data_IF_642344115955
#
_entry.id   IF_642344115955
#
_cell.length_a   1.000
_cell.length_b   1.000
_cell.length_c   1.000
_cell.angle_alpha   90.00
_cell.angle_beta   90.00
_cell.angle_gamma   90.00
#
_symmetry.space_group_name_H-M   'P 1'
#
loop_
_entity.id
_entity.type
_entity.pdbx_description
1 polymer ?
#
# COMPACT_ATOMS: atom_id res chain seq x y z
N UNK A 1 8.90 3.79 15.61
CA UNK A 1 7.83 4.21 14.25
C UNK A 1 7.74 5.63 14.15
N UNK A 2 8.09 6.38 13.06
CA UNK A 2 8.16 7.68 13.03
C UNK A 2 7.64 8.14 11.84
N UNK A 3 6.48 9.69 11.64
CA UNK A 3 6.52 9.97 10.29
C UNK A 3 7.91 10.14 8.85
N UNK A 4 7.10 10.13 8.07
CA UNK A 4 8.14 9.97 7.05
C UNK A 4 9.20 11.35 7.11
N UNK A 5 10.46 11.45 6.73
CA UNK A 5 11.19 12.83 6.65
C UNK A 5 10.98 13.22 5.63
N UNK A 6 11.69 14.59 5.37
CA UNK A 6 10.89 14.92 3.87
C UNK A 6 11.94 14.70 3.04
N UNK A 7 12.59 13.56 3.28
CA UNK A 7 13.41 12.87 1.98
C UNK A 7 12.43 11.70 1.77
N UNK A 8 12.01 11.38 2.35
CA UNK A 8 11.03 9.87 2.32
C UNK A 8 10.14 10.51 1.74
N UNK A 9 9.35 11.48 1.88
CA UNK A 9 7.91 12.32 1.53
C UNK A 9 8.50 12.65 -0.19
N UNK A 10 9.65 12.66 -0.67
CA UNK A 10 10.18 13.39 -2.13
C UNK A 10 10.06 11.92 -2.73
N UNK A 11 10.69 10.82 -2.03
CA UNK A 11 10.49 9.41 -2.86
C UNK A 11 9.18 9.40 -3.53
N UNK A 12 8.06 9.18 -2.06
CA UNK A 12 7.18 8.71 -1.91
C UNK A 12 6.08 10.03 -3.58
N UNK A 13 6.67 11.05 -3.28
CA UNK A 13 5.81 12.13 -4.32
C UNK A 13 6.86 11.71 -5.59
N UNK A 14 7.81 11.24 -5.95
CA UNK A 14 8.45 10.50 -6.94
C UNK A 14 7.60 9.57 -7.72
N UNK A 15 7.19 8.89 -6.39
CA UNK A 15 6.86 7.40 -7.33
C UNK A 15 4.85 7.39 -7.69
N UNK A 16 4.34 8.54 -6.98
CA UNK A 16 3.42 8.97 -7.77
C UNK A 16 3.31 9.54 -9.05
N UNK A 17 4.40 10.56 -9.22
CA UNK A 17 4.74 11.22 -10.28
C UNK A 17 5.25 10.08 -11.65
N UNK A 18 5.97 9.01 -11.01
CA UNK A 18 6.25 7.88 -12.58
C UNK A 18 5.32 7.08 -12.46
N UNK A 19 4.02 7.06 -11.76
CA UNK A 19 2.44 6.60 -11.89
C UNK A 19 1.81 7.25 -13.34
N UNK A 20 1.43 8.78 -12.58
CA UNK A 20 1.42 9.75 -13.02
C UNK A 20 1.59 9.68 -14.41
N UNK A 21 2.96 9.83 -15.05
CA UNK A 21 3.23 9.83 -16.11
C UNK A 21 3.45 8.64 -17.29
N UNK A 22 3.32 7.29 -16.53
CA UNK A 22 3.04 6.17 -17.19
C UNK A 22 1.71 6.25 -17.53
N UNK A 23 0.61 7.04 -16.70
CA UNK A 23 -0.89 6.66 -16.98
C UNK A 23 -1.31 7.88 -18.34
N UNK A 24 -0.10 8.29 -18.31
CA UNK A 24 -0.49 9.43 -18.99
C UNK A 24 0.22 9.50 -20.58
N UNK A 25 1.34 8.61 -20.61
CA UNK A 25 1.59 7.66 -21.77
C UNK A 25 0.76 6.78 -22.18
N UNK A 26 0.11 5.87 -21.25
CA UNK A 26 -0.89 4.68 -22.01
C UNK A 26 -2.19 4.93 -22.22
N UNK A 27 -2.98 6.23 -21.10
CA UNK A 27 -4.25 6.11 -21.54
C UNK A 27 -4.56 7.64 -21.53
N UNK A 28 -3.62 8.41 -21.59
CA UNK A 28 -3.56 10.03 -21.69
C UNK A 28 -4.19 10.65 -20.43
N UNK A 29 -4.57 10.17 -19.53
CA UNK A 29 -4.26 10.81 -18.27
C UNK A 29 -3.30 10.38 -17.25
N UNK A 30 -3.19 12.15 -16.16
CA UNK A 30 -2.53 11.75 -15.18
C UNK A 30 -3.17 12.05 -13.96
N UNK A 31 -4.55 12.03 -14.02
CA UNK A 31 -5.17 11.87 -12.86
C UNK A 31 -5.03 10.83 -11.50
N UNK A 32 -4.32 10.87 -10.67
CA UNK A 32 -5.17 10.06 -9.46
C UNK A 32 -5.67 11.03 -8.44
N UNK A 33 -7.10 10.08 -7.81
CA UNK A 33 -7.88 10.83 -6.98
C UNK A 33 -7.53 9.88 -5.72
N UNK A 34 -6.76 9.34 -5.00
CA UNK A 34 -6.48 8.61 -3.97
C UNK A 34 -8.03 7.86 -3.00
N UNK A 35 -8.40 7.22 -4.40
CA UNK A 35 -9.79 6.32 -4.23
C UNK A 35 -10.08 5.27 -4.95
N UNK A 36 -10.80 4.91 -5.01
CA UNK A 36 -11.28 3.42 -5.34
C UNK A 36 -10.92 3.51 -7.03
N UNK A 37 -11.22 4.71 -7.06
CA UNK A 37 -11.71 4.31 -9.06
C UNK A 37 -9.84 4.42 -9.55
N UNK A 38 -8.62 4.56 -8.40
CA UNK A 38 -7.49 4.81 -8.92
C UNK A 38 -7.16 2.85 -9.08
N UNK A 39 -8.11 2.11 -8.83
CA UNK A 39 -7.55 0.35 -8.61
C UNK A 39 -7.81 0.13 -10.13
N UNK A 40 -8.87 0.90 -10.94
CA UNK A 40 -9.00 0.63 -12.26
C UNK A 40 -8.34 0.83 -12.90
N UNK A 41 -7.07 2.26 -12.92
CA UNK A 41 -6.08 2.51 -12.98
C UNK A 41 -5.04 1.87 -13.23
N UNK A 42 -4.49 1.53 -12.02
CA UNK A 42 -3.29 0.22 -12.01
C UNK A 42 -3.81 -0.57 -12.72
N UNK A 43 -4.84 -1.44 -12.74
CA UNK A 43 -5.28 -2.18 -13.66
C UNK A 43 -4.70 -2.16 -15.11
N UNK A 44 -5.18 -1.30 -15.67
CA UNK A 44 -4.92 -0.99 -17.29
C UNK A 44 -3.80 -0.99 -17.12
N UNK A 45 -2.75 -0.25 -16.39
CA UNK A 45 -1.19 -0.20 -16.71
C UNK A 45 -0.44 -1.84 -16.77
N UNK A 46 -1.28 -2.54 -15.84
CA UNK A 46 -0.87 -3.91 -15.55
C UNK A 46 -1.32 -4.64 -17.14
N UNK A 47 -2.59 -4.90 -16.97
CA UNK A 47 -3.25 -5.14 -17.90
C UNK A 47 -2.56 -5.05 -19.79
N UNK A 48 -2.39 -3.78 -19.93
CA UNK A 48 -1.49 -3.17 -20.82
C UNK A 48 -0.02 -3.69 -21.19
N UNK A 49 0.56 -4.46 -20.18
CA UNK A 49 1.48 -4.67 -20.00
C UNK A 49 2.86 -3.20 -20.10
N UNK A 50 2.67 -2.03 -19.66
CA UNK A 50 3.03 -1.14 -19.69
C UNK A 50 4.54 -0.76 -18.58
N UNK A 51 4.69 -1.63 -17.98
CA UNK A 51 5.82 -1.92 -17.02
C UNK A 51 6.71 -3.13 -16.86
N UNK A 52 8.03 -3.43 -17.23
CA UNK A 52 8.78 -4.48 -17.73
C UNK A 52 8.65 -5.47 -16.39
N UNK A 53 8.67 -6.56 -16.08
CA UNK A 53 9.21 -7.94 -14.90
C UNK A 53 10.14 -6.99 -14.33
N UNK A 54 11.23 -6.70 -15.17
CA UNK A 54 12.11 -6.49 -14.19
C UNK A 54 12.79 -4.69 -13.00
N UNK A 55 11.80 -3.95 -13.90
CA UNK A 55 11.42 -2.49 -13.41
C UNK A 55 10.73 -2.64 -11.78
N UNK A 56 11.20 -3.08 -11.30
CA UNK A 56 10.91 -3.28 -9.58
C UNK A 56 10.48 -1.73 -8.94
N UNK A 57 11.45 -1.15 -9.30
CA UNK A 57 11.30 0.70 -9.19
C UNK A 57 9.60 1.14 -9.41
N UNK A 58 9.57 1.00 -10.37
CA UNK A 58 8.02 0.42 -10.62
C UNK A 58 7.29 0.58 -10.50
N UNK A 59 6.94 -0.97 -10.16
CA UNK A 59 6.04 -2.03 -9.60
C UNK A 59 5.89 -1.20 -8.32
N UNK A 60 7.07 -0.88 -7.35
CA UNK A 60 6.96 -0.69 -6.17
C UNK A 60 6.26 0.92 -6.28
N UNK A 61 6.78 1.33 -7.04
CA UNK A 61 5.51 3.01 -7.39
C UNK A 61 4.13 2.31 -7.12
N UNK A 62 3.63 1.50 -8.12
CA UNK A 62 2.00 1.34 -7.89
C UNK A 62 2.16 0.66 -6.82
N UNK A 63 2.73 0.33 -5.94
CA UNK A 63 2.43 0.11 -4.65
C UNK A 63 2.25 0.82 -3.26
N UNK A 64 2.55 1.82 -3.70
CA UNK A 64 2.89 3.87 -3.01
C UNK A 64 1.09 3.83 -3.46
N UNK A 65 1.15 4.11 -4.84
CA UNK A 65 -0.11 4.51 -5.67
C UNK A 65 -1.47 3.88 -4.92
N UNK A 66 -1.15 2.16 -4.39
CA UNK A 66 -2.09 1.53 -3.83
C UNK A 66 -2.53 1.67 -2.33
N UNK A 67 -1.25 2.10 -1.84
CA UNK A 67 -1.00 2.74 -0.22
C UNK A 67 -1.69 3.91 -0.01
N UNK A 68 -2.04 4.70 -1.17
CA UNK A 68 -2.50 6.21 -0.96
C UNK A 68 -4.21 5.72 -1.16
N UNK A 69 -4.46 4.50 -2.13
CA UNK A 69 -5.91 4.31 -1.79
C UNK A 69 -6.28 3.61 -0.31
N UNK A 70 -5.77 2.92 0.29
CA UNK A 70 -5.80 2.53 1.61
C UNK A 70 -6.26 3.73 2.47
N UNK A 71 -4.87 4.63 2.22
CA UNK A 71 -5.07 6.05 2.80
C UNK A 71 -6.22 6.64 3.16
N UNK A 72 -6.57 6.59 1.91
CA UNK A 72 -8.24 7.61 1.92
C UNK A 72 -9.22 6.65 2.34
N UNK A 73 -9.35 5.85 1.87
CA UNK A 73 -10.59 4.75 2.15
C UNK A 73 -10.53 4.57 3.79
N UNK A 74 -9.36 3.70 3.98
CA UNK A 74 -9.22 3.54 5.58
C UNK A 74 -8.87 4.39 6.48
N UNK A 75 -8.37 5.24 6.07
CA UNK A 75 -7.89 6.53 7.35
C UNK A 75 -6.45 6.12 7.90
N UNK A 76 -5.24 4.90 6.97
CA UNK A 76 -4.51 5.02 7.61
C UNK A 76 -3.22 5.76 7.44
N UNK A 77 -2.27 5.97 7.68
CA UNK A 77 -0.92 6.85 7.92
C UNK A 77 -0.03 6.09 7.42
N UNK A 78 0.87 7.00 6.20
CA UNK A 78 2.25 6.03 5.57
C UNK A 78 2.90 6.45 7.34
N UNK A 79 4.00 5.60 7.20
CA UNK A 79 5.24 5.59 8.42
C UNK A 79 6.30 5.03 7.57
N UNK A 80 7.18 4.99 8.47
CA UNK A 80 8.79 4.46 8.82
C UNK A 80 8.66 2.94 9.53
N UNK A 81 8.75 2.17 9.35
CA UNK A 81 8.33 1.08 10.26
C UNK A 81 9.96 0.58 10.71
N UNK A 82 10.48 0.72 11.22
CA UNK A 82 11.65 -0.04 11.67
C UNK A 82 11.96 -1.16 12.83
N UNK A 83 12.54 -2.22 11.96
CA UNK A 83 12.97 -3.53 12.84
C UNK A 83 14.18 -4.04 12.88
N UNK A 84 15.03 -5.02 13.13
CA UNK A 84 15.97 -5.62 12.95
C UNK A 84 16.62 -5.33 11.73
N UNK A 85 15.83 -5.62 10.50
CA UNK A 85 16.25 -5.55 9.49
C UNK A 85 16.20 -4.31 8.24
N UNK A 86 15.63 -3.19 9.23
CA UNK A 86 15.99 -2.03 8.88
C UNK A 86 14.43 -1.13 8.87
N UNK A 87 14.50 -0.69 8.19
CA UNK A 87 13.44 0.52 7.78
C UNK A 87 12.38 -0.15 6.17
N UNK A 88 11.02 0.19 6.43
CA UNK A 88 10.44 -0.24 5.76
C UNK A 88 9.27 0.70 5.72
N UNK A 89 8.36 1.22 4.35
CA UNK A 89 7.35 2.31 4.10
C UNK A 89 6.17 1.15 4.25
N UNK A 90 5.27 1.82 5.17
CA UNK A 90 4.48 0.52 5.94
C UNK A 90 3.06 2.05 6.40
N UNK A 91 1.56 1.51 6.45
CA UNK A 91 0.52 2.07 6.31
C UNK A 91 -0.08 1.92 7.69
N UNK A 92 -0.45 2.61 9.18
CA UNK A 92 -0.55 2.45 10.38
C UNK A 92 -2.05 3.19 10.90
N UNK A 93 -2.71 2.05 11.28
CA UNK A 93 -4.02 2.74 11.72
C UNK A 93 -3.91 3.14 13.08
N UNK A 94 -4.31 4.35 13.56
CA UNK A 94 -3.92 5.89 14.29
C UNK A 94 -2.33 5.26 15.27
N UNK A 95 -2.37 5.10 16.52
CA UNK A 95 -1.01 4.83 17.16
C UNK A 95 -0.97 3.26 17.77
N UNK A 96 -1.87 2.30 16.76
CA UNK A 96 -1.38 0.79 17.47
C UNK A 96 -0.46 0.42 16.89
N UNK A 97 -0.31 -1.01 16.90
CA UNK A 97 0.61 -2.27 16.07
C UNK A 97 -0.09 -2.47 15.11
N UNK A 98 -0.79 -2.15 14.53
CA UNK A 98 -1.51 -2.82 12.83
C UNK A 98 -1.26 -2.39 12.12
N UNK A 99 -0.17 -2.69 11.15
CA UNK A 99 0.60 -2.26 9.66
C UNK A 99 -0.09 -2.85 8.52
N UNK A 100 -0.20 -2.28 7.79
CA UNK A 100 -0.31 -2.96 5.96
C UNK A 100 1.21 -2.70 5.53
N UNK A 101 1.82 -3.12 4.71
CA UNK A 101 3.37 -3.17 3.80
C UNK A 101 2.94 -3.42 2.11
N UNK A 102 2.09 -1.89 1.67
CA UNK A 102 1.57 -2.09 0.23
C UNK A 102 2.25 -1.81 -0.66
N UNK A 103 3.97 -1.41 -0.29
CA UNK A 103 4.55 -1.07 -1.78
C UNK A 103 5.46 -2.50 -2.56
N UNK A 104 5.54 -3.33 -1.57
CA UNK A 104 5.98 -4.66 -2.92
C UNK A 104 5.20 -5.58 -3.14
N UNK A 105 3.52 -5.37 -3.12
CA UNK A 105 2.02 -5.91 -2.62
C UNK A 105 2.57 -6.48 -4.52
N UNK A 106 3.10 -5.36 -5.49
CA UNK A 106 3.07 -5.79 -6.99
C UNK A 106 3.99 -6.39 -7.04
N UNK A 107 5.38 -6.02 -6.52
CA UNK A 107 6.54 -6.31 -6.93
C UNK A 107 6.80 -7.69 -6.63
N UNK A 108 6.30 -8.23 -5.64
CA UNK A 108 6.98 -9.70 -5.18
C UNK A 108 5.81 -10.62 -6.35
N UNK A 109 4.49 -10.28 -6.61
CA UNK A 109 3.73 -10.56 -7.15
C UNK A 109 4.68 -10.84 -8.90
N UNK A 110 4.54 -10.28 -9.28
CA UNK A 110 5.42 -10.49 -10.61
C UNK A 110 6.78 -11.14 -10.38
N UNK A 111 7.96 -10.80 -9.48
CA UNK A 111 8.81 -11.91 -9.41
C UNK A 111 8.39 -13.09 -9.14
N UNK A 112 7.49 -13.63 -8.84
CA UNK A 112 6.96 -14.97 -8.69
C UNK A 112 5.84 -15.42 -10.14
N UNK A 113 5.80 -14.97 -10.89
CA UNK A 113 5.11 -14.94 -12.01
C UNK A 113 3.59 -15.04 -11.63
N UNK A 114 3.20 -14.42 -10.71
CA UNK A 114 1.91 -14.69 -10.63
C UNK A 114 0.87 -13.50 -11.20
N UNK A 115 -0.50 -13.42 -11.50
CA UNK A 115 -1.31 -13.02 -12.08
C UNK A 115 -1.76 -11.84 -10.89
N UNK A 116 -2.15 -10.46 -11.51
CA UNK A 116 -2.68 -9.72 -10.46
C UNK A 116 -3.91 -8.97 -11.21
N UNK A 117 -4.60 -9.46 -10.15
CA UNK A 117 -6.18 -8.73 -9.91
C UNK A 117 -6.29 -7.48 -8.55
N UNK A 118 -5.90 -6.52 -9.01
CA UNK A 118 -5.75 -5.48 -7.92
C UNK A 118 -7.00 -5.08 -7.31
N UNK A 119 -8.50 -5.59 -7.73
CA UNK A 119 -9.72 -5.07 -6.95
C UNK A 119 -9.77 -6.53 -5.80
N UNK A 120 -9.17 -7.96 -6.56
CA UNK A 120 -9.41 -8.99 -5.42
C UNK A 120 -8.10 -8.30 -4.44
N UNK A 121 -7.27 -8.55 -4.72
CA UNK A 121 -6.03 -7.98 -3.82
C UNK A 121 -6.99 -6.55 -2.45
N UNK A 122 -7.38 -5.90 -3.11
CA UNK A 122 -7.90 -4.63 -2.17
C UNK A 122 -8.64 -4.89 -1.93
N UNK A 123 -9.94 -6.00 -2.01
CA UNK A 123 -10.83 -6.40 -1.35
C UNK A 123 -10.79 -6.84 -0.21
N UNK A 124 -9.66 -8.14 -0.26
CA UNK A 124 -8.92 -9.19 0.52
C UNK A 124 -8.01 -8.13 1.44
N UNK A 125 -7.32 -7.34 1.47
CA UNK A 125 -6.66 -6.00 2.43
C UNK A 125 -7.52 -5.15 2.96
N UNK A 126 -8.84 -4.94 2.65
CA UNK A 126 -9.29 -4.18 3.26
C UNK A 126 -10.53 -5.09 4.11
N UNK A 127 -10.93 -6.02 3.96
CA UNK A 127 -11.56 -7.19 5.07
C UNK A 127 -10.42 -7.53 6.07
N UNK A 128 -9.13 -7.25 5.88
CA UNK A 128 -8.21 -7.69 6.69
C UNK A 128 -8.09 -6.67 7.64
N UNK A 129 -7.94 -5.20 6.86
CA UNK A 129 -7.69 -4.08 7.95
C UNK A 129 -9.19 -3.69 8.47
N UNK A 130 -10.21 -3.97 8.06
CA UNK A 130 -11.75 -4.37 9.17
C UNK A 130 -11.52 -4.77 9.71
N UNK A 131 -11.07 -5.71 10.14
CA UNK A 131 -10.81 -7.01 11.13
C UNK A 131 -10.01 -6.60 12.24
N UNK A 132 -8.52 -6.10 12.10
CA UNK A 132 -7.52 -5.58 12.94
C UNK A 132 -8.36 -3.82 13.48
N UNK A 133 -9.38 -3.79 12.42
CA UNK A 133 -10.30 -2.13 13.72
C UNK A 133 -11.16 -2.59 14.74
N UNK A 134 -12.03 -4.01 14.22
CA UNK A 134 -12.78 -4.42 14.90
C UNK A 134 -12.48 -5.18 16.53
N UNK A 135 -11.43 -5.75 16.19
CA UNK A 135 -10.59 -6.21 17.13
C UNK A 135 -10.02 -5.46 18.01
N UNK A 136 -9.40 -3.96 17.70
CA UNK A 136 -9.08 -3.28 18.17
C UNK A 136 -9.94 -2.31 19.11
N UNK A 137 -11.39 -2.45 18.92
CA UNK A 137 -12.91 -1.28 19.35
C UNK A 137 -13.08 -3.03 20.27
N UNK A 138 -12.63 -3.82 20.73
CA UNK A 138 -13.17 -4.65 21.77
C UNK A 138 -12.79 -4.33 22.76
N UNK A 139 -14.14 -4.34 23.81
CA UNK A 139 -13.34 -3.89 25.63
C UNK A 139 -12.02 -4.87 25.72
N UNK A 140 -11.40 -4.38 26.22
CA UNK A 140 -9.98 -4.74 27.16
C UNK A 140 -10.59 -6.02 28.00
N UNK A 141 -9.76 -7.25 27.85
CA UNK A 141 -10.07 -7.65 29.49
C UNK A 141 -8.61 -7.62 29.96
N UNK A 142 -8.71 -7.18 31.15
CA UNK A 142 -8.04 -6.57 32.69
C UNK A 142 -6.64 -7.51 32.49
N UNK A 143 -7.09 -8.84 32.48
CA UNK A 143 -5.82 -9.51 33.01
C UNK A 143 -5.23 -10.66 32.31
N UNK A 144 -5.17 -10.01 30.35
CA UNK A 144 -4.19 -10.51 29.62
C UNK A 144 -4.31 -9.63 28.73
N UNK A 145 -4.19 -8.68 28.81
CA UNK A 145 -3.75 -7.81 28.08
C UNK A 145 -2.11 -8.04 27.49
N UNK A 146 -2.38 -8.25 25.82
CA UNK A 146 -1.12 -8.54 25.06
C UNK A 146 -1.90 -7.74 23.63
N UNK A 147 -0.58 -6.84 23.60
CA UNK A 147 -1.42 -5.83 22.22
C UNK A 147 -0.83 -6.96 21.15
N UNK A 148 -2.44 -6.74 20.30
CA UNK A 148 -2.22 -7.76 19.67
C UNK A 148 -1.72 -6.94 18.68
N UNK A 149 -0.89 -7.94 17.64
CA UNK A 149 -0.43 -6.66 16.16
C UNK A 149 -0.53 -7.95 15.17
N UNK A 150 -0.63 -6.76 14.32
CA UNK A 150 -1.38 -7.55 13.07
C UNK A 150 -0.30 -7.06 11.85
N UNK A 151 0.25 -8.04 11.24
CA UNK A 151 1.14 -7.36 9.93
C UNK A 151 0.66 -7.90 8.93
N UNK A 152 0.26 -6.85 7.83
CA UNK A 152 -0.51 -7.66 6.46
C UNK A 152 0.81 -7.35 5.75
N UNK A 153 1.52 -8.75 5.08
CA UNK A 153 2.33 -8.62 4.66
C UNK A 153 1.85 -8.57 3.01
N UNK A 154 1.82 -7.91 2.00
CA UNK A 154 1.21 -8.28 0.49
C UNK A 154 1.97 -8.64 -0.46
#
# INVERSE_FOLDING_TARGET
MSSPSIGQRYIFDRSRRTVRDLLARTIGSTRLTEDESDLSRLQVLIDRRAIRKADVETWQALGVVFGDVLVGVHGLKWVMYEDELGASKALQWRDTANFVFPVTVFSKRVQFNESIDVASIYTNISADIEAFKEAANRPRMPARQQTEQFEIEL
#
